data_IF_437260095372
#
_entry.id   IF_437260095372
#
_cell.length_a   1.000
_cell.length_b   1.000
_cell.length_c   1.000
_cell.angle_alpha   90.00
_cell.angle_beta   90.00
_cell.angle_gamma   90.00
#
_symmetry.space_group_name_H-M   'P 1'
#
loop_
_entity.id
_entity.type
_entity.pdbx_description
1 polymer ?
#
# COMPACT_ATOMS: atom_id res chain seq x y z
N UNK A 1 19.63 22.62 18.47
CA UNK A 1 20.53 21.73 18.04
C UNK A 1 20.58 22.03 16.47
N UNK A 2 22.34 21.65 16.22
CA UNK A 2 21.84 21.78 14.60
C UNK A 2 22.66 20.68 13.83
N UNK A 3 22.12 20.48 12.73
CA UNK A 3 21.90 19.20 11.75
C UNK A 3 23.42 18.47 12.22
N UNK A 4 24.88 19.76 12.04
CA UNK A 4 25.89 19.09 12.15
C UNK A 4 26.57 18.75 13.33
N UNK A 5 25.92 19.50 13.99
CA UNK A 5 25.80 18.56 15.78
C UNK A 5 25.20 17.20 15.78
N UNK A 6 23.89 17.20 15.42
CA UNK A 6 23.25 15.86 15.85
C UNK A 6 24.05 14.72 14.73
N UNK A 7 24.43 15.11 13.81
CA UNK A 7 25.15 14.02 12.65
C UNK A 7 26.54 13.18 13.58
N UNK A 8 27.16 14.61 13.82
CA UNK A 8 28.64 14.38 14.94
C UNK A 8 28.12 13.67 15.79
N UNK A 9 26.88 13.55 16.98
CA UNK A 9 26.38 13.10 17.94
C UNK A 9 26.06 11.32 17.35
N UNK A 10 24.98 10.89 16.36
CA UNK A 10 24.49 10.42 16.05
C UNK A 10 25.99 8.72 15.37
N UNK A 11 26.88 9.97 14.49
CA UNK A 11 27.82 9.05 13.89
C UNK A 11 28.88 8.34 14.90
N UNK A 12 29.56 9.09 16.13
CA UNK A 12 29.61 8.38 17.77
C UNK A 12 29.18 7.32 18.34
N UNK A 13 28.11 7.61 18.06
CA UNK A 13 27.06 6.29 18.88
C UNK A 13 26.85 5.55 18.04
N UNK A 14 26.71 5.69 16.67
CA UNK A 14 25.97 4.76 16.11
C UNK A 14 27.34 3.40 15.35
N UNK A 15 28.49 3.60 16.07
CA UNK A 15 29.59 2.69 15.69
C UNK A 15 28.97 1.71 15.40
N UNK A 16 29.25 0.41 14.69
CA UNK A 16 28.28 -0.73 13.73
C UNK A 16 28.72 -2.11 14.83
N UNK A 17 27.56 -2.00 15.49
CA UNK A 17 27.59 -3.28 15.67
C UNK A 17 27.02 -4.23 15.08
N UNK A 18 27.93 -4.44 14.19
CA UNK A 18 28.15 -6.01 13.63
C UNK A 18 27.87 -7.44 13.78
N UNK A 19 26.69 -7.43 14.61
CA UNK A 19 25.84 -8.55 15.06
C UNK A 19 24.66 -8.14 14.56
N UNK A 20 24.15 -8.93 13.56
CA UNK A 20 22.84 -9.52 13.43
C UNK A 20 22.09 -9.68 14.93
N UNK A 21 21.59 -8.90 15.82
CA UNK A 21 20.42 -9.93 16.53
C UNK A 21 19.31 -9.60 15.82
N UNK A 22 18.66 -10.68 15.69
CA UNK A 22 17.46 -10.99 15.07
C UNK A 22 16.35 -11.04 15.79
N UNK A 23 16.33 -9.94 17.15
CA UNK A 23 15.74 -9.48 18.19
C UNK A 23 15.36 -8.13 18.02
N UNK A 24 15.55 -7.55 17.44
CA UNK A 24 14.73 -5.70 17.27
C UNK A 24 13.48 -6.04 16.70
N UNK A 25 12.16 -5.92 17.30
CA UNK A 25 10.68 -5.74 16.65
C UNK A 25 10.47 -4.89 15.57
N UNK A 26 11.18 -3.55 15.68
CA UNK A 26 11.43 -3.04 14.54
C UNK A 26 12.63 -2.18 13.98
N UNK A 27 13.55 -2.75 13.56
CA UNK A 27 14.49 -2.86 13.35
C UNK A 27 14.59 -2.51 12.05
N UNK A 28 15.42 -1.18 11.41
CA UNK A 28 16.01 -1.13 9.85
C UNK A 28 16.54 -1.40 9.16
N UNK A 29 17.26 -3.10 9.95
CA UNK A 29 18.77 -2.94 9.59
C UNK A 29 19.63 -2.55 9.40
N UNK A 30 20.50 -2.67 8.00
CA UNK A 30 21.32 -1.77 7.51
C UNK A 30 20.61 -0.68 7.29
N UNK A 31 20.32 0.94 7.32
CA UNK A 31 19.78 1.94 7.20
C UNK A 31 21.21 2.81 6.88
N UNK A 32 20.58 4.11 5.74
CA UNK A 32 21.45 4.73 6.03
C UNK A 32 20.71 6.19 6.12
N UNK A 33 21.17 7.24 6.99
CA UNK A 33 20.28 8.73 7.05
C UNK A 33 20.15 9.60 6.05
N UNK A 34 19.95 10.30 5.60
CA UNK A 34 20.01 10.96 4.51
C UNK A 34 20.14 12.83 5.36
N UNK A 35 21.17 13.08 5.81
CA UNK A 35 21.36 14.09 6.48
C UNK A 35 21.22 15.67 5.87
N UNK A 36 20.98 15.55 4.23
CA UNK A 36 21.24 16.58 3.98
C UNK A 36 19.67 16.30 3.61
N UNK A 37 18.84 15.99 3.99
CA UNK A 37 17.17 16.48 4.02
C UNK A 37 16.43 16.41 5.47
N UNK A 38 17.85 16.70 6.45
CA UNK A 38 17.47 16.69 7.85
C UNK A 38 16.59 18.21 8.31
N UNK A 39 15.62 17.88 8.77
CA UNK A 39 14.91 19.21 9.25
C UNK A 39 15.25 19.01 10.60
N UNK A 40 15.37 20.26 11.30
CA UNK A 40 15.75 20.35 12.75
C UNK A 40 14.50 21.39 13.41
N UNK A 41 14.08 21.02 14.53
CA UNK A 41 12.70 21.92 15.36
C UNK A 41 13.21 21.55 16.25
N UNK A 42 12.58 22.86 16.96
CA UNK A 42 12.30 23.00 18.84
C UNK A 42 11.37 23.44 19.84
N UNK A 43 11.21 22.75 20.39
CA UNK A 43 10.38 22.79 21.71
C UNK A 43 10.79 23.85 22.45
N UNK A 44 10.00 23.60 24.00
CA UNK A 44 10.62 24.73 24.75
C UNK A 44 11.76 23.92 26.05
N UNK A 45 11.78 22.49 26.06
CA UNK A 45 13.15 22.11 27.02
C UNK A 45 13.68 21.27 25.69
N UNK A 46 13.53 20.77 24.63
CA UNK A 46 13.92 19.71 23.68
C UNK A 46 13.62 20.03 22.37
N UNK A 47 15.06 20.07 21.87
CA UNK A 47 15.38 20.22 20.49
C UNK A 47 15.59 19.08 19.91
N UNK A 48 15.35 18.85 18.60
CA UNK A 48 15.46 17.63 17.73
C UNK A 48 15.95 18.17 16.42
N UNK A 49 16.68 16.75 15.91
CA UNK A 49 16.48 17.15 14.22
C UNK A 49 16.19 15.62 13.92
N UNK A 50 14.99 15.85 13.02
CA UNK A 50 14.15 14.86 12.47
C UNK A 50 14.72 14.41 10.71
N UNK A 51 15.56 13.19 10.50
CA UNK A 51 16.52 13.08 9.20
C UNK A 51 15.98 11.80 8.76
N UNK A 52 15.74 12.08 7.71
CA UNK A 52 14.94 10.76 6.37
C UNK A 52 15.71 9.76 6.37
N UNK A 53 15.60 8.56 6.84
CA UNK A 53 16.09 7.23 6.69
C UNK A 53 15.85 6.12 6.05
N UNK A 54 16.50 5.29 4.72
CA UNK A 54 16.02 4.24 4.14
C UNK A 54 16.66 3.15 4.98
N UNK A 55 16.09 2.20 5.58
CA UNK A 55 16.66 0.61 5.87
C UNK A 55 16.49 -0.19 4.44
N UNK A 56 16.73 -1.40 5.16
CA UNK A 56 16.52 -2.47 4.49
C UNK A 56 15.13 -2.86 5.00
N UNK A 57 14.07 -2.18 6.03
CA UNK A 57 12.99 -2.55 6.25
C UNK A 57 11.68 -1.81 5.98
N UNK A 58 10.26 -1.92 5.50
CA UNK A 58 9.66 -1.43 5.64
C UNK A 58 8.60 -2.07 6.27
N UNK A 59 7.36 -1.36 7.03
CA UNK A 59 6.76 -2.02 8.26
C UNK A 59 5.25 -1.75 7.50
N UNK A 60 4.47 -2.36 7.85
CA UNK A 60 2.98 -2.04 8.40
C UNK A 60 2.51 -2.49 9.32
N UNK A 61 1.31 -1.69 9.35
CA UNK A 61 0.44 -2.44 10.67
C UNK A 61 -0.83 -3.20 9.76
N UNK A 62 -0.81 -4.46 10.39
CA UNK A 62 -1.33 -5.42 10.16
C UNK A 62 -2.98 -5.58 11.02
N UNK A 63 -4.10 -6.05 10.41
CA UNK A 63 -5.57 -6.36 10.84
C UNK A 63 -5.79 -6.98 9.96
N UNK A 64 -6.86 -7.65 10.87
CA UNK A 64 -8.41 -8.61 9.90
C UNK A 64 -9.04 -7.56 10.43
N UNK A 65 -9.84 -7.01 8.76
CA UNK A 65 -11.43 -6.54 9.18
C UNK A 65 -12.40 -7.37 9.47
N UNK A 66 -13.80 -6.82 9.28
CA UNK A 66 -14.66 -7.29 9.82
C UNK A 66 -15.07 -8.70 9.27
N UNK A 67 -14.80 -8.75 8.02
CA UNK A 67 -14.96 -10.00 6.51
C UNK A 67 -14.17 -10.78 6.65
N UNK A 68 -12.75 -10.66 7.66
CA UNK A 68 -11.81 -11.83 7.91
C UNK A 68 -10.65 -11.39 6.66
N UNK A 69 -10.85 -10.54 6.04
CA UNK A 69 -9.64 -10.04 5.10
C UNK A 69 -8.82 -9.12 5.37
N UNK A 70 -7.44 -9.59 5.39
CA UNK A 70 -6.07 -8.92 5.97
C UNK A 70 -6.19 -7.38 5.28
N UNK A 71 -5.63 -6.36 6.18
CA UNK A 71 -5.21 -5.40 6.07
C UNK A 71 -4.33 -4.81 6.65
N UNK A 72 -3.70 -3.85 5.31
CA UNK A 72 -2.09 -3.39 5.81
C UNK A 72 -2.33 -1.38 5.85
N UNK A 73 -1.76 -1.15 6.51
CA UNK A 73 -1.36 0.52 7.21
C UNK A 73 0.15 0.38 6.83
N UNK A 74 0.63 1.61 5.64
CA UNK A 74 2.00 1.58 5.86
C UNK A 74 2.56 2.49 6.80
N UNK A 75 3.47 1.85 7.85
CA UNK A 75 4.01 2.49 8.92
C UNK A 75 5.47 3.25 8.29
N UNK A 76 5.35 4.71 8.83
CA UNK A 76 6.43 5.42 7.97
C UNK A 76 7.42 5.78 9.16
N UNK A 77 8.75 5.60 8.74
CA UNK A 77 10.04 6.28 9.78
C UNK A 77 10.90 6.69 9.56
N UNK A 78 11.32 7.17 10.40
CA UNK A 78 12.56 8.59 10.52
C UNK A 78 13.67 7.92 11.92
N UNK A 79 15.13 8.28 11.46
CA UNK A 79 15.81 9.15 12.95
C UNK A 79 15.92 10.41 13.35
N UNK A 80 15.16 10.05 14.35
CA UNK A 80 15.36 11.32 15.23
C UNK A 80 16.39 11.73 16.24
N UNK A 81 17.85 12.60 16.30
CA UNK A 81 18.43 12.98 17.48
C UNK A 81 17.62 14.05 18.42
N UNK A 82 17.02 13.63 19.93
CA UNK A 82 17.27 14.73 20.62
C UNK A 82 18.04 15.27 21.80
N UNK A 83 17.87 16.53 21.87
CA UNK A 83 19.01 17.21 22.79
C UNK A 83 17.83 18.38 23.64
N UNK A 84 18.27 17.23 24.89
CA UNK A 84 17.71 18.27 26.11
C UNK A 84 18.62 19.38 26.25
N UNK A 85 18.07 20.84 26.11
CA UNK A 85 18.01 21.69 26.26
C UNK A 85 18.55 22.52 27.76
N UNK A 86 18.48 21.99 28.83
CA UNK A 86 18.90 21.80 29.94
C UNK A 86 20.35 21.35 30.32
N UNK A 87 20.31 20.25 30.12
CA UNK A 87 21.01 19.05 30.62
C UNK A 87 22.06 19.39 29.68
N UNK A 88 21.73 19.73 28.04
CA UNK A 88 22.39 18.80 27.12
C UNK A 88 23.44 17.80 26.70
N UNK A 89 21.98 16.80 27.13
CA UNK A 89 22.24 15.05 27.07
C UNK A 89 21.73 15.21 25.67
N UNK A 90 22.19 14.02 24.93
CA UNK A 90 21.68 13.79 23.45
C UNK A 90 20.93 12.48 23.41
N UNK A 91 20.31 11.84 22.67
CA UNK A 91 19.92 10.76 22.42
C UNK A 91 19.23 10.61 20.91
N UNK A 92 19.58 9.17 20.28
CA UNK A 92 19.06 9.09 18.97
C UNK A 92 18.18 7.94 18.89
N UNK A 93 17.02 7.95 18.72
CA UNK A 93 15.88 6.68 17.99
C UNK A 93 15.14 6.93 16.64
N UNK A 94 14.95 5.62 16.53
CA UNK A 94 14.41 5.31 15.53
C UNK A 94 12.61 5.02 15.91
N UNK A 95 11.87 6.67 14.82
CA UNK A 95 10.09 6.70 15.56
C UNK A 95 9.85 6.39 14.23
N UNK A 96 8.92 5.52 14.76
CA UNK A 96 7.73 4.81 13.29
C UNK A 96 6.56 5.30 14.30
N UNK A 97 6.11 5.64 12.82
CA UNK A 97 4.22 6.82 12.80
C UNK A 97 3.51 5.26 11.96
N UNK A 98 2.83 4.90 13.38
CA UNK A 98 1.62 4.00 12.96
C UNK A 98 0.33 4.51 12.34
N UNK A 99 -0.20 4.88 11.55
CA UNK A 99 -1.13 5.56 11.44
C UNK A 99 -2.36 4.67 11.58
N UNK A 100 -3.53 5.33 12.17
CA UNK A 100 -5.31 4.78 12.33
C UNK A 100 -4.97 4.48 10.94
N UNK A 101 -6.10 3.91 10.31
CA UNK A 101 -6.33 3.01 9.02
C UNK A 101 -6.91 4.26 8.61
N UNK A 102 -7.99 5.37 9.02
CA UNK A 102 -8.99 6.22 8.36
C UNK A 102 -8.15 7.37 8.31
N UNK A 103 -6.80 7.70 8.93
CA UNK A 103 -6.20 8.81 9.07
C UNK A 103 -5.44 8.57 7.71
N UNK A 104 -4.46 7.58 7.46
CA UNK A 104 -4.19 6.84 6.45
C UNK A 104 -4.57 7.26 5.02
N UNK A 105 -5.75 6.97 5.06
CA UNK A 105 -6.66 6.74 3.65
C UNK A 105 -6.62 8.39 2.80
N UNK A 106 -5.20 7.91 1.71
CA UNK A 106 -5.17 9.15 0.69
C UNK A 106 -3.83 10.12 1.44
N UNK A 107 -2.56 9.53 2.22
CA UNK A 107 -1.90 10.45 2.57
C UNK A 107 -0.89 8.95 2.06
N UNK A 108 0.06 10.11 1.74
CA UNK A 108 1.34 9.77 1.40
C UNK A 108 2.78 9.88 2.25
N UNK A 109 4.21 9.51 1.85
CA UNK A 109 5.03 9.50 2.82
C UNK A 109 5.50 11.31 3.07
N UNK A 110 5.20 11.72 2.22
CA UNK A 110 5.80 12.91 1.91
C UNK A 110 4.64 13.62 3.23
N UNK A 111 3.20 13.27 3.97
CA UNK A 111 2.54 13.70 4.56
C UNK A 111 3.12 13.42 6.21
N UNK A 112 3.45 12.08 6.03
CA UNK A 112 4.53 12.08 7.52
C UNK A 112 6.05 12.33 7.30
N UNK A 113 6.56 12.73 6.31
CA UNK A 113 7.70 13.67 6.03
C UNK A 113 7.63 15.12 6.71
N UNK A 114 6.36 15.68 6.98
CA UNK A 114 6.37 16.77 7.30
C UNK A 114 5.99 16.89 8.84
N UNK A 115 5.97 15.59 9.56
CA UNK A 115 5.38 15.37 10.81
C UNK A 115 7.06 15.39 11.64
N UNK A 116 6.74 16.82 12.03
CA UNK A 116 8.03 16.94 13.15
C UNK A 116 8.01 16.15 14.29
N UNK A 117 9.37 16.07 15.00
CA UNK A 117 9.60 15.28 16.32
C UNK A 117 9.06 16.61 17.43
N UNK A 118 10.30 17.41 17.69
CA UNK A 118 9.49 18.46 18.35
C UNK A 118 8.67 19.59 17.95
N UNK A 119 7.42 19.91 17.69
CA UNK A 119 5.97 20.93 16.96
C UNK A 119 4.87 20.33 16.96
N UNK A 120 4.07 21.02 16.45
CA UNK A 120 2.43 20.50 15.87
C UNK A 120 2.56 19.42 15.32
N UNK A 121 1.49 18.28 15.78
CA UNK A 121 1.46 16.96 14.88
C UNK A 121 0.24 17.14 14.17
N UNK A 122 0.29 18.08 13.38
CA UNK A 122 -1.29 18.32 12.96
C UNK A 122 -2.80 18.03 13.19
N UNK A 123 -2.59 17.24 12.03
CA UNK A 123 -4.64 16.26 12.48
C UNK A 123 -4.19 14.70 12.62
N UNK A 124 -2.71 14.77 12.92
CA UNK A 124 -2.17 12.86 12.84
C UNK A 124 -3.03 12.45 13.77
N UNK A 125 -3.64 11.53 13.41
CA UNK A 125 -4.09 9.88 14.61
C UNK A 125 -3.80 8.92 14.20
N UNK A 126 -3.46 8.12 15.71
CA UNK A 126 -2.29 6.93 15.39
C UNK A 126 -1.46 6.58 16.65
N UNK A 127 -0.36 5.96 16.77
CA UNK A 127 0.59 5.52 17.13
C UNK A 127 1.86 6.37 17.17
N UNK A 128 2.50 6.78 17.65
CA UNK A 128 4.11 7.17 17.02
C UNK A 128 5.19 6.08 18.42
N UNK A 129 5.89 5.40 17.83
CA UNK A 129 6.69 4.41 18.26
C UNK A 129 8.04 4.27 18.17
N UNK A 130 9.12 4.82 19.65
CA UNK A 130 10.14 5.30 19.12
C UNK A 130 10.64 3.81 19.84
N UNK A 131 12.00 3.20 19.25
CA UNK A 131 12.85 2.69 19.56
C UNK A 131 13.93 2.78 19.76
N UNK A 132 15.37 2.40 20.22
CA UNK A 132 16.19 2.42 20.52
C UNK A 132 16.95 2.10 18.56
N UNK A 133 18.21 2.45 18.40
CA UNK A 133 18.69 2.05 17.38
C UNK A 133 18.67 0.24 16.64
N UNK A 134 18.75 -0.28 17.71
CA UNK A 134 18.81 -1.99 17.15
C UNK A 134 17.21 -1.96 17.32
N UNK A 135 16.08 -1.40 17.32
CA UNK A 135 14.77 -1.79 16.95
C UNK A 135 13.91 -1.79 18.34
N UNK A 136 14.32 -2.44 19.69
CA UNK A 136 13.86 -2.19 20.53
C UNK A 136 12.93 -0.92 21.00
N UNK A 137 11.42 -1.32 21.30
CA UNK A 137 10.50 -0.07 21.74
C UNK A 137 10.67 0.76 23.31
N UNK A 138 11.17 1.88 23.30
CA UNK A 138 11.24 2.63 24.51
C UNK A 138 10.47 3.90 25.07
N UNK A 139 9.48 3.98 23.84
CA UNK A 139 8.87 5.30 24.05
C UNK A 139 7.19 5.12 23.22
N UNK A 140 6.17 5.52 23.75
CA UNK A 140 5.29 5.35 22.74
C UNK A 140 4.19 6.30 22.98
N UNK A 141 3.88 7.35 21.91
CA UNK A 141 2.26 8.45 22.51
C UNK A 141 1.65 7.95 21.05
N UNK A 142 0.17 7.96 21.80
CA UNK A 142 -0.79 8.25 20.99
C UNK A 142 -1.32 9.76 20.71
N UNK A 143 -1.90 9.72 19.61
CA UNK A 143 -2.60 10.92 19.14
C UNK A 143 -3.48 11.21 18.68
N UNK A 144 -5.19 11.82 18.75
CA UNK A 144 -6.30 12.03 18.43
C UNK A 144 -6.31 13.34 17.79
N UNK A 145 -5.88 13.56 16.59
CA UNK A 145 -6.50 14.88 16.30
C UNK A 145 -5.23 16.19 16.05
N UNK A 146 -3.97 15.34 16.09
CA UNK A 146 -2.80 15.84 16.75
C UNK A 146 -2.61 15.58 18.22
N UNK A 147 -3.25 15.67 19.27
CA UNK A 147 -3.36 15.92 20.89
C UNK A 147 -3.27 14.62 20.95
N UNK A 148 -1.69 14.60 21.98
CA UNK A 148 -1.24 13.76 22.67
C UNK A 148 -2.25 13.10 24.01
N UNK A 149 -2.86 11.99 23.93
CA UNK A 149 -3.91 11.23 24.99
C UNK A 149 -3.23 10.33 25.70
N UNK A 150 -2.37 9.67 25.29
CA UNK A 150 -1.81 8.76 26.16
C UNK A 150 0.31 8.75 25.76
N UNK A 151 0.88 8.44 26.76
CA UNK A 151 2.05 8.16 26.40
C UNK A 151 2.78 6.85 27.65
N UNK A 152 4.01 6.24 27.30
CA UNK A 152 4.72 5.82 28.12
C UNK A 152 6.13 5.32 27.55
N UNK A 153 6.90 5.72 28.36
CA UNK A 153 8.26 6.31 28.68
C UNK A 153 9.48 5.24 29.53
N UNK A 154 9.87 3.98 28.71
CA UNK A 154 10.47 3.35 29.48
C UNK A 154 11.63 3.69 30.89
N UNK A 155 12.06 4.82 30.29
CA UNK A 155 12.77 5.58 31.21
C UNK A 155 12.44 6.41 32.34
N UNK A 156 10.90 6.71 32.52
CA UNK A 156 10.65 7.41 33.44
C UNK A 156 10.86 7.42 34.77
N UNK A 157 11.79 8.24 35.36
CA UNK A 157 12.21 7.98 36.61
C UNK A 157 11.01 8.51 37.99
N UNK A 158 10.27 8.82 37.35
CA UNK A 158 8.67 9.22 38.55
C UNK A 158 7.93 7.72 38.47
N UNK A 159 8.28 6.47 38.38
CA UNK A 159 7.64 5.08 38.00
C UNK A 159 9.19 4.02 38.18
N UNK A 160 8.61 2.62 38.57
CA UNK A 160 9.14 1.88 38.78
C UNK A 160 9.40 1.33 37.39
N UNK A 161 10.55 0.28 37.04
CA UNK A 161 10.40 -0.15 35.66
C UNK A 161 9.32 -1.04 35.20
N UNK A 162 9.03 -1.66 36.08
CA UNK A 162 7.82 -2.63 35.74
C UNK A 162 6.53 -1.78 35.59
N UNK A 163 6.28 -0.93 36.29
CA UNK A 163 5.43 -0.23 35.50
C UNK A 163 5.71 0.76 34.58
N UNK A 164 6.52 1.15 34.17
CA UNK A 164 7.09 1.61 32.93
C UNK A 164 6.64 0.74 31.81
N UNK A 165 7.47 -0.79 31.70
CA UNK A 165 6.97 -1.97 31.44
C UNK A 165 5.89 -2.51 31.07
N UNK A 166 5.14 -2.43 32.27
CA UNK A 166 3.47 -2.40 31.54
C UNK A 166 2.76 -1.54 30.90
N UNK A 167 2.91 -0.43 31.54
CA UNK A 167 2.55 0.96 30.10
C UNK A 167 2.70 0.82 29.27
N UNK A 168 3.98 0.65 28.59
CA UNK A 168 4.55 0.72 27.15
C UNK A 168 4.13 -0.49 26.72
N UNK A 169 3.67 -1.85 27.31
CA UNK A 169 3.39 -2.47 26.80
C UNK A 169 1.26 -2.71 26.80
N UNK A 170 0.88 -2.15 26.88
CA UNK A 170 -0.40 -1.53 27.36
C UNK A 170 -0.86 -0.60 26.01
N UNK A 171 0.26 0.24 25.60
CA UNK A 171 0.31 0.69 24.83
C UNK A 171 0.65 0.10 23.02
N UNK A 172 0.86 -0.47 22.82
CA UNK A 172 1.83 -1.93 22.02
C UNK A 172 0.75 -2.63 21.72
N UNK A 173 -0.37 -2.71 22.99
CA UNK A 173 -1.41 -4.36 22.64
C UNK A 173 -1.95 -4.02 21.62
N UNK A 174 -2.34 -5.24 20.42
CA UNK A 174 -3.00 -5.38 19.66
C UNK A 174 -2.25 -5.32 18.77
N UNK A 175 -1.01 -3.97 18.85
CA UNK A 175 -0.03 -3.78 17.21
C UNK A 175 0.35 -4.93 16.92
N UNK A 176 -0.35 -5.57 15.80
CA UNK A 176 0.32 -6.21 15.00
C UNK A 176 1.31 -5.26 13.57
N UNK A 177 2.31 -6.17 13.24
CA UNK A 177 3.35 -5.20 12.52
C UNK A 177 3.60 -6.31 11.19
N UNK A 178 3.89 -6.34 10.19
CA UNK A 178 4.35 -7.30 9.18
C UNK A 178 5.93 -6.43 8.66
N UNK A 179 6.80 -6.83 8.42
CA UNK A 179 8.05 -5.85 7.96
C UNK A 179 8.49 -6.85 6.03
N UNK A 180 8.94 -5.81 5.39
CA UNK A 180 9.45 -6.24 3.87
C UNK A 180 10.45 -5.84 3.58
N UNK A 181 11.98 -6.48 3.05
CA UNK A 181 13.06 -6.49 3.03
C UNK A 181 12.85 -5.36 1.06
N UNK A 182 13.34 -4.24 1.55
CA UNK A 182 13.13 -3.23 0.54
C UNK A 182 14.88 -4.03 -0.57
N UNK A 183 14.28 -4.54 -1.50
CA UNK A 183 15.37 -4.82 -2.78
C UNK A 183 15.86 -3.57 -3.76
N UNK A 184 16.79 -3.21 -3.68
CA UNK A 184 16.88 -2.17 -4.60
C UNK A 184 16.95 -2.41 -5.66
N UNK A 185 16.02 -1.68 -6.30
CA UNK A 185 16.01 -1.84 -8.00
C UNK A 185 17.04 -0.72 -8.14
N UNK A 186 17.91 -1.56 -8.93
CA UNK A 186 19.09 -1.07 -9.62
C UNK A 186 18.64 -0.25 -11.33
N UNK A 187 19.30 0.71 -11.59
CA UNK A 187 19.01 2.27 -12.56
C UNK A 187 19.07 0.53 -14.13
N UNK A 188 19.51 -0.25 -13.62
CA UNK A 188 19.61 -1.21 -15.29
C UNK A 188 17.74 -1.93 -15.38
N UNK A 189 16.96 -2.44 -14.39
CA UNK A 189 15.82 -2.66 -14.35
C UNK A 189 14.76 -1.74 -14.58
N UNK A 190 15.03 -0.09 -14.83
CA UNK A 190 14.24 0.60 -14.99
C UNK A 190 14.15 0.80 -17.13
N UNK A 191 15.26 0.15 -17.44
CA UNK A 191 15.20 0.39 -19.09
C UNK A 191 15.07 -0.88 -19.79
N UNK A 192 14.77 -2.04 -19.00
CA UNK A 192 14.37 -3.33 -19.67
C UNK A 192 12.92 -3.65 -18.93
N UNK A 193 12.11 -4.18 -20.03
CA UNK A 193 10.60 -4.74 -19.45
C UNK A 193 11.05 -6.26 -18.52
N UNK A 194 12.41 -6.44 -17.85
CA UNK A 194 12.16 -7.91 -17.59
C UNK A 194 11.86 -7.11 -15.91
N UNK A 195 11.26 -6.40 -15.42
CA UNK A 195 11.35 -6.18 -13.90
C UNK A 195 11.22 -7.53 -13.62
N UNK A 196 11.61 -8.30 -13.17
CA UNK A 196 11.30 -9.66 -12.05
C UNK A 196 10.95 -8.69 -10.57
N UNK A 197 9.83 -9.77 -9.81
CA UNK A 197 9.67 -9.10 -8.71
C UNK A 197 10.85 -8.94 -7.94
N UNK A 198 10.61 -7.94 -7.25
CA UNK A 198 11.49 -7.59 -5.99
C UNK A 198 10.81 -9.06 -6.09
N UNK A 199 11.34 -9.67 -5.35
CA UNK A 199 11.51 -11.05 -4.14
C UNK A 199 11.45 -10.80 -3.07
N UNK A 200 10.32 -10.26 -2.38
CA UNK A 200 9.71 -9.54 -1.26
C UNK A 200 10.38 -10.57 0.15
N UNK A 201 11.64 -11.12 -0.42
CA UNK A 201 12.23 -11.88 0.93
C UNK A 201 11.50 -12.37 1.87
N UNK A 202 11.33 -13.69 2.00
CA UNK A 202 10.70 -14.00 3.62
C UNK A 202 10.16 -12.94 4.30
N UNK A 203 9.25 -12.62 4.36
CA UNK A 203 8.30 -11.31 5.39
C UNK A 203 8.26 -12.33 6.75
N UNK A 204 8.90 -12.34 7.54
CA UNK A 204 8.75 -12.64 9.12
C UNK A 204 7.47 -12.04 9.65
N UNK A 205 6.73 -12.77 9.91
CA UNK A 205 5.63 -11.85 10.87
C UNK A 205 6.45 -11.35 12.00
N UNK A 206 6.74 -10.17 11.97
CA UNK A 206 6.94 -9.48 13.50
C UNK A 206 5.97 -9.49 13.72
N UNK A 207 5.08 -10.30 15.07
CA UNK A 207 3.78 -9.89 15.98
C UNK A 207 5.00 -9.10 16.83
N UNK A 208 4.63 -7.86 17.18
CA UNK A 208 4.88 -7.28 18.06
C UNK A 208 3.91 -7.56 19.10
N UNK A 209 3.91 -8.72 19.77
CA UNK A 209 2.97 -9.39 20.97
C UNK A 209 3.55 -9.00 22.13
N UNK A 210 3.10 -8.10 23.31
CA UNK A 210 3.20 -7.92 24.57
C UNK A 210 3.03 -8.98 25.23
N UNK A 211 3.07 -10.26 24.58
CA UNK A 211 3.42 -11.43 25.67
C UNK A 211 4.38 -12.25 25.99
N UNK A 212 5.46 -11.48 25.39
CA UNK A 212 6.57 -12.57 25.92
C UNK A 212 6.97 -11.29 27.34
N UNK A 213 7.14 -11.96 28.13
CA UNK A 213 7.97 -11.79 29.46
C UNK A 213 9.06 -10.64 28.91
N UNK A 214 9.42 -9.81 29.46
CA UNK A 214 10.24 -8.81 29.09
C UNK A 214 11.83 -9.49 29.81
N UNK A 215 11.97 -10.38 30.16
CA UNK A 215 12.68 -11.29 31.05
C UNK A 215 14.35 -11.20 30.62
N UNK A 216 14.33 -10.68 29.26
CA UNK A 216 15.79 -10.73 29.15
C UNK A 216 16.45 -9.62 28.40
N UNK A 217 16.32 -8.29 29.28
CA UNK A 217 17.13 -7.04 29.27
C UNK A 217 18.51 -7.37 30.51
N UNK A 218 19.69 -7.79 29.17
CA UNK A 218 20.81 -7.50 29.78
C UNK A 218 21.38 -5.71 29.95
N UNK A 219 21.02 -5.47 31.27
CA UNK A 219 21.47 -3.58 31.28
C UNK A 219 23.10 -3.53 30.84
N UNK A 220 23.46 -3.53 29.68
CA UNK A 220 25.06 -3.14 29.47
C UNK A 220 24.95 -1.40 29.30
N UNK A 221 25.19 -0.82 30.42
CA UNK A 221 25.25 0.76 30.70
C UNK A 221 25.89 1.38 29.37
N UNK A 222 25.17 2.68 29.34
CA UNK A 222 26.18 3.92 28.86
C UNK A 222 25.65 5.34 29.70
N UNK A 223 26.87 6.23 30.79
CA UNK A 223 26.72 6.43 31.78
C UNK A 223 25.48 8.20 31.86
N UNK A 224 24.73 7.88 30.71
CA UNK A 224 23.74 8.72 30.89
C UNK A 224 22.47 8.29 30.90
N UNK A 225 21.45 8.93 31.54
CA UNK A 225 19.94 9.06 31.65
C UNK A 225 19.58 8.89 29.90
N UNK A 226 18.88 8.48 29.55
CA UNK A 226 17.95 8.73 27.99
C UNK A 226 17.29 9.84 27.58
N UNK A 227 17.18 10.54 26.99
CA UNK A 227 16.46 11.39 26.77
C UNK A 227 14.91 11.57 26.47
N UNK A 228 13.92 12.02 26.89
CA UNK A 228 12.96 11.26 26.76
C UNK A 228 12.54 12.15 25.46
N UNK A 229 12.34 11.39 24.11
CA UNK A 229 11.90 11.64 22.64
C UNK A 229 10.69 12.92 22.73
N UNK A 230 10.03 13.29 23.71
CA UNK A 230 8.90 14.06 23.01
C UNK A 230 8.77 14.96 24.59
N UNK A 231 8.14 16.24 24.41
CA UNK A 231 7.74 16.77 25.32
C UNK A 231 6.23 16.84 25.86
N UNK A 232 5.31 16.09 25.12
CA UNK A 232 4.30 15.90 25.37
C UNK A 232 3.35 15.92 26.57
N UNK A 233 2.80 16.75 26.98
CA UNK A 233 2.21 16.99 28.65
C UNK A 233 0.57 16.11 28.18
N UNK A 234 0.40 15.41 29.12
CA UNK A 234 -1.26 15.08 29.18
C UNK A 234 -1.90 16.47 29.04
N UNK A 235 -2.62 16.69 28.26
CA UNK A 235 -3.59 17.71 28.22
C UNK A 235 -4.69 17.49 29.31
N UNK A 236 -5.29 18.94 30.05
CA UNK A 236 -5.75 18.41 31.11
C UNK A 236 -7.43 17.77 30.62
N UNK A 237 -7.17 16.72 31.12
CA UNK A 237 -8.94 15.75 30.77
C UNK A 237 -10.18 16.88 31.60
N UNK A 238 -10.65 17.22 30.01
CA UNK A 238 -12.15 17.56 30.09
C UNK A 238 -12.65 19.17 30.20
N UNK A 239 -12.60 19.84 29.28
CA UNK A 239 -13.26 21.34 29.86
C UNK A 239 -13.46 21.15 28.54
N UNK A 240 -14.72 22.19 27.31
CA UNK A 240 -15.24 22.16 26.02
C UNK A 240 -14.77 24.05 26.31
N UNK A 241 -15.20 24.30 25.18
CA UNK A 241 -15.13 26.07 24.40
C UNK A 241 -14.05 26.86 24.15
N UNK A 242 -14.59 27.32 23.42
CA UNK A 242 -14.03 28.38 22.57
C UNK A 242 -12.94 27.88 21.09
N UNK A 243 -13.26 28.32 20.07
CA UNK A 243 -14.38 29.74 19.51
C UNK A 243 -13.56 30.47 18.57
N UNK A 244 -12.94 30.46 17.74
CA UNK A 244 -12.09 31.04 16.66
C UNK A 244 -11.41 31.01 15.72
N UNK A 245 -11.54 31.84 14.44
CA UNK A 245 -10.80 32.07 13.48
C UNK A 245 -10.84 30.87 12.04
N UNK A 246 -11.46 30.46 11.68
CA UNK A 246 -11.98 30.43 10.11
C UNK A 246 -10.51 30.99 9.44
N UNK A 247 -9.28 30.94 9.53
CA UNK A 247 -8.54 31.35 8.15
C UNK A 247 -8.93 30.09 6.88
N UNK A 248 -9.70 30.85 6.05
CA UNK A 248 -10.10 30.61 4.93
C UNK A 248 -8.28 29.92 3.80
N UNK A 249 -8.31 28.56 4.39
CA UNK A 249 -6.88 28.25 3.31
C UNK A 249 -7.42 28.12 2.03
N UNK A 250 -6.62 29.01 0.82
CA UNK A 250 -6.91 28.58 -0.62
C UNK A 250 -6.60 27.03 -0.98
N UNK A 251 -7.60 26.43 -1.13
CA UNK A 251 -7.65 25.04 -1.81
C UNK A 251 -7.42 24.06 -0.81
N UNK A 252 -8.82 23.27 -0.23
CA UNK A 252 -8.46 21.73 0.03
C UNK A 252 -8.36 21.19 -1.23
N UNK A 253 -6.76 19.86 -1.44
CA UNK A 253 -6.59 19.45 -2.65
C UNK A 253 -8.36 18.78 -2.77
N UNK A 254 -8.61 19.31 -3.90
CA UNK A 254 -10.16 19.12 -5.00
C UNK A 254 -10.35 17.36 -5.05
N UNK A 255 -11.14 16.68 -3.80
CA UNK A 255 -11.02 15.69 -3.64
C UNK A 255 -10.81 14.18 -4.69
N UNK A 256 -9.50 13.57 -4.98
CA UNK A 256 -9.14 13.17 -6.02
C UNK A 256 -9.67 11.64 -6.37
N UNK A 257 -10.62 11.27 -5.26
CA UNK A 257 -11.48 10.02 -5.29
C UNK A 257 -12.51 10.15 -6.17
N UNK A 258 -12.86 8.87 -6.72
CA UNK A 258 -14.13 8.78 -7.70
C UNK A 258 -15.22 9.03 -7.00
N UNK A 259 -16.60 9.57 -7.44
CA UNK A 259 -17.55 9.84 -6.01
C UNK A 259 -18.24 8.69 -5.56
N UNK A 260 -18.30 7.39 -6.68
CA UNK A 260 -18.68 5.90 -6.46
C UNK A 260 -18.46 4.89 -5.80
N UNK A 261 -16.88 5.04 -5.87
CA UNK A 261 -15.38 4.41 -4.99
C UNK A 261 -14.60 4.73 -4.67
N UNK A 262 -14.49 5.18 -2.94
CA UNK A 262 -13.61 6.08 -2.90
C UNK A 262 -12.19 5.33 -2.97
N UNK A 263 -11.99 3.96 -3.06
CA UNK A 263 -10.57 3.52 -3.48
C UNK A 263 -10.49 3.85 -4.54
N UNK A 264 -10.70 4.39 -5.83
CA UNK A 264 -10.45 4.91 -7.11
C UNK A 264 -9.99 6.00 -7.05
N UNK A 265 -8.62 6.50 -6.93
CA UNK A 265 -8.07 7.73 -7.01
C UNK A 265 -8.42 8.42 -8.74
N UNK A 266 -8.45 9.33 -9.21
CA UNK A 266 -8.09 9.76 -10.22
C UNK A 266 -6.92 10.89 -10.28
N UNK A 267 -6.10 10.78 -11.00
CA UNK A 267 -5.09 11.90 -11.36
C UNK A 267 -5.81 13.36 -11.43
N UNK A 268 -5.45 13.93 -11.20
CA UNK A 268 -6.22 15.88 -10.87
C UNK A 268 -6.55 16.34 -12.96
N UNK A 269 -5.28 15.56 -13.49
CA UNK A 269 -5.09 16.10 -14.98
C UNK A 269 -6.17 15.16 -15.61
N UNK A 270 -6.18 13.78 -15.02
CA UNK A 270 -7.35 12.85 -15.73
C UNK A 270 -8.65 12.98 -15.64
N UNK A 271 -8.86 13.51 -14.41
CA UNK A 271 -10.35 13.47 -13.94
C UNK A 271 -11.61 13.76 -14.68
N UNK A 272 -11.06 14.87 -15.45
CA UNK A 272 -12.13 15.35 -16.95
C UNK A 272 -12.51 14.76 -17.83
N UNK A 273 -12.05 13.89 -18.21
CA UNK A 273 -12.26 12.70 -19.55
C UNK A 273 -12.49 11.17 -18.50
N UNK A 274 -11.67 10.98 -17.22
CA UNK A 274 -11.94 9.49 -16.44
C UNK A 274 -13.32 9.42 -15.98
N UNK A 275 -14.11 10.56 -15.07
CA UNK A 275 -14.97 10.55 -14.65
C UNK A 275 -16.45 10.45 -15.40
N UNK A 276 -16.63 10.64 -16.27
CA UNK A 276 -17.34 10.77 -17.08
C UNK A 276 -17.90 9.23 -17.56
N UNK A 277 -16.48 8.93 -18.07
CA UNK A 277 -16.01 7.36 -18.52
C UNK A 277 -16.55 6.36 -17.52
N UNK A 278 -16.01 6.64 -16.39
CA UNK A 278 -16.40 5.48 -15.19
C UNK A 278 -18.16 5.68 -14.78
N UNK A 279 -18.19 6.72 -15.02
CA UNK A 279 -19.99 7.08 -14.96
C UNK A 279 -20.70 5.83 -16.14
N UNK A 280 -20.46 6.26 -17.36
CA UNK A 280 -20.95 5.46 -18.64
C UNK A 280 -20.85 4.04 -18.03
N UNK A 281 -19.65 3.68 -17.60
CA UNK A 281 -19.63 2.08 -17.69
C UNK A 281 -20.11 1.63 -16.34
N UNK A 282 -20.52 2.19 -14.95
CA UNK A 282 -21.41 2.17 -14.07
C UNK A 282 -22.80 1.83 -14.81
N UNK A 283 -23.33 2.21 -15.69
CA UNK A 283 -25.07 2.15 -16.30
C UNK A 283 -25.00 0.65 -16.46
N UNK A 284 -23.95 0.16 -16.61
CA UNK A 284 -24.16 -1.29 -16.75
C UNK A 284 -23.91 -2.30 -15.57
N UNK A 285 -24.59 -3.55 -15.69
CA UNK A 285 -24.67 -3.72 -14.30
C UNK A 285 -23.17 -4.05 -13.79
N UNK A 286 -22.65 -5.60 -14.76
CA UNK A 286 -21.64 -6.24 -14.97
C UNK A 286 -20.21 -4.94 -14.93
N UNK A 287 -20.19 -4.08 -15.23
CA UNK A 287 -19.16 -3.11 -15.00
C UNK A 287 -19.50 -2.34 -14.29
N UNK A 288 -20.38 -1.85 -13.45
CA UNK A 288 -20.74 -1.45 -12.70
C UNK A 288 -20.53 -2.00 -11.18
N UNK A 289 -20.39 -3.29 -11.25
CA UNK A 289 -20.19 -4.40 -10.10
C UNK A 289 -18.12 -4.56 -10.10
N UNK A 290 -17.89 -4.56 -11.28
CA UNK A 290 -16.18 -4.20 -11.31
C UNK A 290 -15.65 -2.92 -10.93
N UNK A 291 -16.42 -2.14 -10.87
CA UNK A 291 -16.36 -0.73 -10.59
C UNK A 291 -16.38 -0.77 -9.48
N UNK A 292 -17.81 -1.14 -8.23
CA UNK A 292 -18.09 -1.17 -6.97
C UNK A 292 -17.02 -1.77 -6.22
N UNK A 293 -16.67 -2.87 -6.91
CA UNK A 293 -16.35 -4.09 -5.85
C UNK A 293 -14.90 -3.90 -5.36
N UNK A 294 -14.26 -3.03 -6.26
CA UNK A 294 -12.77 -2.69 -6.07
C UNK A 294 -12.06 -2.20 -4.31
N UNK A 295 -11.70 -3.16 -4.17
CA UNK A 295 -11.42 -2.70 -2.45
C UNK A 295 -10.05 -2.84 -2.28
N UNK A 296 -8.71 -2.41 -3.11
CA UNK A 296 -7.86 -1.96 -3.15
C UNK A 296 -7.39 -0.80 -3.49
N UNK A 297 -6.80 0.25 -3.19
CA UNK A 297 -6.30 1.43 -3.77
C UNK A 297 -5.86 1.25 -5.26
N UNK A 298 -6.85 2.14 -6.11
CA UNK A 298 -6.47 1.83 -7.24
C UNK A 298 -6.18 3.82 -7.91
N UNK A 299 -5.21 3.77 -8.59
CA UNK A 299 -4.85 5.32 -8.85
C UNK A 299 -4.86 4.99 -10.37
N UNK A 300 -5.84 5.99 -11.33
CA UNK A 300 -5.76 5.90 -12.49
C UNK A 300 -5.14 7.19 -13.05
N UNK A 301 -4.26 7.31 -14.41
CA UNK A 301 -3.58 8.38 -14.94
C UNK A 301 -3.79 8.28 -16.05
N UNK A 302 -3.86 9.37 -16.89
CA UNK A 302 -3.55 9.29 -18.32
C UNK A 302 -2.27 9.74 -19.08
N UNK A 303 -2.30 9.93 -20.27
CA UNK A 303 -1.26 10.64 -20.72
C UNK A 303 0.28 9.80 -20.93
N UNK A 304 0.34 8.37 -20.53
CA UNK A 304 1.25 7.44 -20.99
C UNK A 304 1.18 6.97 -22.10
N UNK A 305 2.54 7.34 -22.89
CA UNK A 305 3.01 6.99 -24.16
C UNK A 305 3.17 4.84 -24.19
N UNK A 306 2.21 4.46 -24.40
CA UNK A 306 1.93 3.38 -24.84
C UNK A 306 0.51 2.52 -25.03
N UNK A 307 0.49 1.27 -24.35
CA UNK A 307 -0.56 0.44 -24.33
C UNK A 307 -0.96 0.86 -22.93
N UNK A 308 -2.73 0.69 -22.58
CA UNK A 308 -3.01 0.60 -21.47
C UNK A 308 -2.71 -0.43 -20.38
N UNK A 309 -1.98 0.12 -19.01
CA UNK A 309 -1.75 -1.75 -18.31
C UNK A 309 -1.99 -0.83 -17.05
N UNK A 310 -2.43 -2.33 -16.18
CA UNK A 310 -2.68 -2.26 -15.13
C UNK A 310 -1.30 -2.94 -14.46
N UNK A 311 -1.07 -2.20 -13.28
CA UNK A 311 0.57 -2.93 -12.63
C UNK A 311 -0.03 -2.77 -11.12
N UNK A 312 -0.18 -4.17 -10.60
CA UNK A 312 0.20 -4.44 -9.35
C UNK A 312 1.00 -4.30 -8.35
N UNK A 313 0.67 -3.59 -7.35
CA UNK A 313 1.81 -3.75 -6.47
C UNK A 313 1.27 -4.73 -5.60
N UNK A 314 2.36 -6.22 -5.78
CA UNK A 314 1.82 -7.17 -5.00
C UNK A 314 2.69 -7.02 -3.78
N UNK A 315 3.03 -8.17 -2.25
CA UNK A 315 3.56 -7.99 -0.99
C UNK A 315 3.19 -8.97 -0.71
N UNK A 316 4.66 -10.45 -0.81
CA UNK A 316 4.28 -11.45 -0.73
C UNK A 316 4.94 -11.71 0.83
N UNK A 317 4.38 -12.56 1.84
CA UNK A 317 4.77 -12.83 3.10
C UNK A 317 4.34 -14.24 3.64
N UNK A 318 5.41 -14.84 4.77
CA UNK A 318 5.16 -16.13 5.40
C UNK A 318 3.13 -15.75 5.61
N UNK A 319 2.55 -16.50 5.12
CA UNK A 319 0.48 -16.38 5.44
C UNK A 319 0.03 -15.94 3.79
N UNK A 320 0.52 -15.19 2.93
CA UNK A 320 0.00 -15.41 1.82
C UNK A 320 0.54 -14.04 0.61
N UNK A 321 -0.39 -13.70 -0.26
CA UNK A 321 0.09 -12.49 -0.89
C UNK A 321 -0.93 -11.89 -1.02
N UNK A 322 -0.49 -10.19 -0.73
CA UNK A 322 -1.32 -9.23 -0.01
C UNK A 322 -0.88 -8.56 -1.78
N UNK A 323 -2.08 -7.93 -2.58
CA UNK A 323 -2.28 -6.95 -3.73
C UNK A 323 -2.58 -5.71 -3.22
N UNK A 324 -1.79 -4.82 -2.64
CA UNK A 324 -1.93 -3.78 -1.94
C UNK A 324 -2.37 -2.14 -2.82
N UNK A 325 -1.90 -2.04 -3.67
CA UNK A 325 -2.02 -0.93 -4.50
C UNK A 325 -2.36 -1.27 -5.97
N UNK A 326 -3.22 -0.68 -6.78
CA UNK A 326 -2.82 -1.05 -8.62
C UNK A 326 -2.87 0.85 -8.82
N UNK A 327 -1.87 0.67 -9.98
CA UNK A 327 -2.13 1.60 -10.90
C UNK A 327 -2.45 1.13 -12.51
N UNK A 328 -3.47 1.94 -12.85
CA UNK A 328 -3.76 1.83 -13.84
C UNK A 328 -3.19 3.28 -14.74
N UNK A 329 -2.62 2.98 -15.66
CA UNK A 329 -1.90 3.76 -16.76
C UNK A 329 -2.93 3.81 -17.86
N UNK A 330 -3.57 4.85 -18.31
CA UNK A 330 -4.33 4.76 -19.55
C UNK A 330 -3.13 5.62 -20.80
N UNK A 331 -2.98 4.82 -21.90
CA UNK A 331 -2.56 4.79 -22.97
C UNK A 331 -3.17 6.13 -23.75
N UNK A 332 -2.04 5.88 -24.83
CA UNK A 332 -2.88 6.93 -26.17
C UNK A 332 -4.11 6.78 -26.36
N UNK A 333 -5.42 5.66 -26.02
CA UNK A 333 -6.39 5.41 -26.21
C UNK A 333 -7.18 5.50 -25.19
N UNK A 334 -7.53 6.39 -24.64
CA UNK A 334 -8.87 6.48 -23.46
C UNK A 334 -10.23 6.30 -23.91
N UNK A 335 -10.99 5.20 -23.90
CA UNK A 335 -11.98 4.68 -24.30
C UNK A 335 -12.63 3.60 -23.17
N UNK A 336 -13.80 2.91 -23.14
CA UNK A 336 -14.42 2.02 -22.33
C UNK A 336 -13.71 0.80 -22.03
N UNK A 337 -13.59 -0.03 -23.57
CA UNK A 337 -12.91 -1.06 -24.11
C UNK A 337 -11.74 -1.07 -22.89
N UNK A 338 -10.56 -0.20 -23.05
CA UNK A 338 -9.22 -0.21 -22.75
C UNK A 338 -9.66 -0.31 -21.08
N UNK A 339 -10.02 1.00 -20.81
CA UNK A 339 -10.80 1.33 -19.04
C UNK A 339 -11.46 0.17 -18.17
N UNK A 340 -11.99 -1.10 -19.29
CA UNK A 340 -12.99 -1.79 -18.43
C UNK A 340 -11.59 -3.03 -18.86
N UNK A 341 -11.13 -3.64 -19.56
CA UNK A 341 -9.88 -4.09 -19.69
C UNK A 341 -9.04 -3.95 -18.06
N UNK A 342 -8.64 -2.87 -18.32
CA UNK A 342 -7.52 -2.81 -16.61
C UNK A 342 -8.38 -2.63 -15.22
N UNK A 343 -9.84 -1.91 -15.67
CA UNK A 343 -10.29 -2.40 -14.45
C UNK A 343 -10.25 -4.15 -13.86
N UNK A 344 -11.01 -4.69 -14.67
CA UNK A 344 -11.67 -5.89 -14.98
C UNK A 344 -10.08 -6.54 -14.13
N UNK A 345 -8.26 -6.12 -14.90
CA UNK A 345 -7.64 -7.69 -14.33
C UNK A 345 -7.14 -7.04 -13.09
N UNK A 346 -7.53 -6.20 -12.36
CA UNK A 346 -7.70 -5.49 -10.29
C UNK A 346 -8.54 -6.55 -9.76
N UNK A 347 -9.05 -7.15 -10.15
CA UNK A 347 -9.74 -8.54 -9.60
C UNK A 347 -9.73 -9.62 -10.29
N UNK A 348 -8.61 -10.37 -11.61
CA UNK A 348 -7.97 -11.67 -11.21
C UNK A 348 -6.94 -11.43 -10.31
N UNK A 349 -6.43 -10.43 -9.71
CA UNK A 349 -5.48 -10.72 -8.88
C UNK A 349 -5.90 -11.43 -7.69
N UNK A 350 -7.37 -11.40 -7.43
CA UNK A 350 -7.82 -11.46 -5.82
C UNK A 350 -7.62 -12.91 -5.61
N UNK A 351 -7.34 -13.92 -4.92
CA UNK A 351 -7.22 -15.27 -4.33
C UNK A 351 -6.09 -15.85 -5.38
N UNK A 352 -4.92 -15.06 -5.56
CA UNK A 352 -3.45 -15.71 -6.87
C UNK A 352 -2.92 -14.80 -5.63
N UNK A 353 -1.50 -16.02 -6.03
CA UNK A 353 -0.08 -14.95 -5.87
C UNK A 353 0.25 -14.66 -7.01
N UNK A 354 1.54 -13.58 -6.78
CA UNK A 354 1.72 -13.38 -8.32
C UNK A 354 2.64 -13.81 -9.46
N UNK A 355 3.13 -15.21 -8.87
CA UNK A 355 3.30 -16.53 -9.58
C UNK A 355 2.07 -16.73 -10.69
N UNK A 356 1.25 -17.29 -9.59
CA UNK A 356 0.06 -17.71 -10.30
C UNK A 356 -0.55 -17.09 -11.53
N UNK A 357 -0.83 -15.38 -10.68
CA UNK A 357 -1.19 -14.21 -11.75
C UNK A 357 -0.29 -14.35 -12.87
N UNK A 358 0.85 -14.45 -13.13
CA UNK A 358 1.74 -14.18 -13.88
C UNK A 358 1.91 -15.86 -14.74
N UNK A 359 1.73 -16.47 -14.61
CA UNK A 359 1.97 -18.23 -15.12
C UNK A 359 0.61 -18.37 -15.67
N UNK A 360 -0.64 -17.30 -15.44
CA UNK A 360 -1.90 -17.47 -16.56
C UNK A 360 -2.15 -15.85 -17.25
N UNK A 361 -1.11 -15.26 -17.70
CA UNK A 361 -1.34 -13.95 -18.20
C UNK A 361 -1.99 -14.23 -19.80
N UNK A 362 -1.84 -15.18 -20.32
CA UNK A 362 -2.62 -15.02 -21.74
C UNK A 362 -4.04 -15.77 -21.42
N UNK A 363 -4.04 -16.54 -20.53
CA UNK A 363 -5.92 -16.95 -20.05
C UNK A 363 -6.58 -15.64 -19.19
N UNK A 364 -5.75 -14.29 -18.64
CA UNK A 364 -6.40 -13.21 -18.11
C UNK A 364 -6.53 -12.42 -18.64
N UNK A 365 -5.70 -11.99 -19.76
CA UNK A 365 -6.38 -11.58 -21.20
C UNK A 365 -7.40 -11.64 -22.18
N UNK A 366 -7.44 -13.26 -22.18
CA UNK A 366 -8.36 -14.16 -22.60
C UNK A 366 -10.02 -13.31 -21.82
N UNK A 367 -9.93 -13.86 -20.55
CA UNK A 367 -11.26 -13.24 -19.82
C UNK A 367 -11.73 -12.00 -19.48
N UNK A 368 -10.51 -10.99 -19.89
CA UNK A 368 -10.44 -9.67 -19.62
C UNK A 368 -11.25 -9.18 -21.06
N UNK A 369 -10.70 -9.76 -21.94
CA UNK A 369 -11.00 -9.14 -23.28
C UNK A 369 -12.45 -10.11 -23.64
N UNK A 370 -13.46 -10.82 -23.03
CA UNK A 370 -14.73 -11.38 -23.02
C UNK A 370 -15.32 -10.60 -22.10
N UNK A 371 -14.69 -10.31 -20.90
CA UNK A 371 -15.78 -8.85 -20.10
C UNK A 371 -16.03 -7.95 -21.10
N UNK A 372 -14.71 -6.51 -21.33
CA UNK A 372 -15.41 -5.82 -22.45
C UNK A 372 -16.69 -6.08 -23.41
N UNK A 373 -15.83 -7.41 -24.31
CA UNK A 373 -16.65 -7.92 -25.33
C UNK A 373 -18.35 -8.29 -25.00
N UNK A 374 -18.33 -8.88 -23.91
CA UNK A 374 -19.72 -9.21 -23.48
C UNK A 374 -20.81 -7.53 -22.92
N UNK A 375 -20.21 -7.07 -22.55
CA UNK A 375 -20.47 -5.73 -22.01
C UNK A 375 -20.52 -4.68 -23.45
N UNK A 376 -19.90 -4.87 -24.52
CA UNK A 376 -20.28 -3.96 -25.79
C UNK A 376 -21.67 -4.67 -26.60
N UNK A 377 -21.67 -6.38 -26.50
CA UNK A 377 -22.68 -7.04 -27.35
C UNK A 377 -23.84 -6.55 -26.53
N UNK A 378 -23.92 -6.39 -25.15
CA UNK A 378 -24.88 -5.79 -24.23
C UNK A 378 -25.72 -4.42 -24.76
N UNK A 379 -24.65 -3.73 -24.77
CA UNK A 379 -25.14 -2.14 -24.95
C UNK A 379 -25.18 -2.01 -26.44
N UNK A 380 -25.42 -2.80 -27.28
CA UNK A 380 -25.16 -2.82 -28.67
C UNK A 380 -24.48 -1.72 -29.56
N UNK A 381 -23.51 -2.14 -29.11
CA UNK A 381 -22.38 -0.96 -29.74
C UNK A 381 -21.06 -1.35 -29.79
N UNK A 382 -20.79 -2.31 -31.00
CA UNK A 382 -19.86 -2.97 -31.12
C UNK A 382 -18.21 -2.60 -31.97
N UNK A 383 -18.94 -1.18 -32.35
CA UNK A 383 -17.88 -0.04 -32.83
C UNK A 383 -16.75 -0.12 -32.74
N UNK A 384 -14.97 -0.45 -33.40
CA UNK A 384 -14.20 -0.27 -32.52
C UNK A 384 -13.45 -1.74 -32.10
N UNK A 385 -14.34 -2.76 -31.67
CA UNK A 385 -13.93 -4.38 -31.39
C UNK A 385 -12.66 -4.69 -32.17
N UNK A 386 -13.12 -4.66 -33.39
CA UNK A 386 -11.87 -6.04 -34.17
C UNK A 386 -10.89 -4.80 -33.89
N UNK A 387 -10.40 -3.98 -33.59
CA UNK A 387 -9.05 -3.52 -33.43
C UNK A 387 -8.28 -4.37 -32.18
N UNK A 388 -9.35 -4.84 -31.65
CA UNK A 388 -8.93 -5.75 -30.30
C UNK A 388 -8.82 -6.80 -30.63
N UNK A 389 -9.39 -7.75 -31.18
CA UNK A 389 -9.54 -9.04 -31.51
C UNK A 389 -9.47 -9.50 -32.78
N UNK A 390 -9.34 -8.61 -34.19
CA UNK A 390 -9.30 -8.58 -35.10
C UNK A 390 -10.91 -8.88 -35.55
N UNK A 391 -11.12 -8.65 -36.89
CA UNK A 391 -12.13 -8.78 -38.12
C UNK A 391 -12.15 -10.02 -38.12
N UNK A 392 -14.03 -10.94 -38.13
CA UNK A 392 -14.13 -12.34 -38.69
C UNK A 392 -13.92 -13.12 -37.49
N UNK A 393 -12.73 -13.71 -37.43
CA UNK A 393 -12.21 -14.87 -36.87
C UNK A 393 -12.49 -14.74 -35.55
N UNK A 394 -12.10 -13.31 -34.57
CA UNK A 394 -11.87 -13.35 -33.55
C UNK A 394 -13.23 -12.62 -32.69
N UNK A 395 -14.44 -12.13 -33.64
CA UNK A 395 -15.56 -11.87 -33.35
C UNK A 395 -16.43 -13.02 -33.57
N UNK A 396 -16.13 -14.17 -34.05
CA UNK A 396 -16.56 -15.26 -34.00
C UNK A 396 -16.23 -15.79 -32.98
N UNK A 397 -15.26 -16.12 -32.31
CA UNK A 397 -14.23 -16.86 -31.07
C UNK A 397 -14.78 -16.28 -30.16
N UNK A 398 -14.80 -14.91 -29.78
CA UNK A 398 -15.15 -13.71 -28.78
C UNK A 398 -16.70 -14.55 -28.68
N UNK A 399 -17.83 -14.27 -29.97
CA UNK A 399 -19.26 -14.65 -30.14
C UNK A 399 -19.27 -15.93 -29.54
N UNK A 400 -18.69 -16.27 -29.78
CA UNK A 400 -18.65 -18.54 -29.44
C UNK A 400 -18.54 -18.69 -28.04
N UNK A 401 -17.82 -17.86 -27.34
CA UNK A 401 -17.18 -18.07 -25.79
C UNK A 401 -18.65 -17.53 -24.96
N UNK A 402 -18.57 -16.36 -25.62
CA UNK A 402 -19.93 -15.21 -24.77
C UNK A 402 -21.07 -16.16 -24.89
N UNK A 403 -21.71 -17.59 -26.29
CA UNK A 403 -23.01 -18.09 -25.83
C UNK A 403 -22.33 -19.27 -24.97
N UNK A 404 -21.24 -19.91 -24.80
CA UNK A 404 -21.53 -20.37 -23.59
C UNK A 404 -21.29 -20.25 -22.67
N UNK A 405 -20.56 -19.39 -21.99
CA UNK A 405 -20.44 -18.61 -21.05
C UNK A 405 -21.92 -18.33 -20.75
N UNK A 406 -22.45 -17.65 -21.27
CA UNK A 406 -24.45 -17.46 -21.41
C UNK A 406 -25.11 -18.91 -20.95
N UNK A 407 -24.71 -19.75 -21.83
CA UNK A 407 -25.72 -20.98 -21.60
C UNK A 407 -25.05 -21.79 -20.17
N UNK A 408 -24.24 -21.38 -19.49
CA UNK A 408 -23.41 -22.07 -18.18
C UNK A 408 -22.62 -23.22 -18.53
N UNK A 409 -22.17 -23.45 -19.86
CA UNK A 409 -21.20 -24.46 -20.87
C UNK A 409 -19.67 -24.38 -20.69
N UNK A 410 -19.30 -23.57 -19.51
CA UNK A 410 -18.21 -22.98 -19.90
C UNK A 410 -17.09 -24.62 -19.41
N UNK A 411 -17.89 -25.64 -18.60
CA UNK A 411 -16.83 -26.90 -18.62
C UNK A 411 -17.12 -27.73 -19.53
N UNK A 412 -17.57 -27.58 -20.98
CA UNK A 412 -17.66 -28.13 -22.11
C UNK A 412 -15.98 -28.26 -23.03
N UNK A 413 -15.99 -29.42 -23.55
CA UNK A 413 -14.46 -29.83 -24.45
C UNK A 413 -14.78 -28.58 -25.27
N UNK A 414 -15.93 -28.52 -26.14
CA UNK A 414 -16.25 -27.42 -27.18
C UNK A 414 -15.81 -25.60 -26.53
N UNK A 415 -16.61 -25.64 -25.34
CA UNK A 415 -15.73 -23.90 -24.61
C UNK A 415 -13.85 -24.24 -24.13
N UNK A 416 -13.49 -25.29 -23.97
CA UNK A 416 -11.92 -25.08 -23.73
C UNK A 416 -11.23 -25.37 -25.01
N UNK A 417 -11.92 -25.64 -26.27
CA UNK A 417 -11.50 -25.64 -27.74
C UNK A 417 -11.52 -23.90 -28.14
N UNK A 418 -12.75 -23.61 -28.31
CA UNK A 418 -12.59 -22.84 -28.70
C UNK A 418 -11.91 -21.58 -27.60
N UNK A 419 -11.93 -21.49 -26.54
CA UNK A 419 -10.59 -21.28 -25.80
C UNK A 419 -9.20 -20.62 -26.27
N UNK A 420 -9.20 -22.73 -26.73
CA UNK A 420 -7.45 -22.29 -27.20
C UNK A 420 -7.76 -21.73 -28.29
N UNK A 421 -8.76 -21.41 -29.32
CA UNK A 421 -8.68 -20.48 -30.49
C UNK A 421 -8.48 -18.84 -30.11
N UNK A 422 -9.07 -18.47 -28.94
CA UNK A 422 -8.85 -17.43 -29.07
C UNK A 422 -7.27 -17.19 -28.41
N UNK A 423 -6.73 -18.06 -27.63
CA UNK A 423 -5.63 -18.13 -27.23
C UNK A 423 -4.40 -17.91 -28.22
N UNK A 424 -4.73 -19.05 -29.84
CA UNK A 424 -4.06 -19.45 -30.81
C UNK A 424 -4.14 -17.43 -31.38
N UNK A 425 -5.46 -16.94 -31.48
CA UNK A 425 -5.53 -15.87 -32.60
C UNK A 425 -4.48 -14.56 -31.79
N UNK A 426 -4.76 -14.31 -30.44
CA UNK A 426 -4.17 -13.65 -29.61
C UNK A 426 -2.28 -13.45 -29.33
N UNK A 427 -2.31 -14.47 -30.04
CA UNK A 427 -0.85 -14.98 -30.51
C UNK A 427 -0.15 -14.64 -31.90
N UNK A 428 -1.29 -14.40 -32.41
CA UNK A 428 -0.84 -14.15 -33.83
C UNK A 428 -1.13 -12.38 -34.05
N UNK A 429 -1.97 -11.94 -33.44
CA UNK A 429 -2.37 -10.41 -33.40
C UNK A 429 -1.11 -9.30 -33.11
N UNK A 430 -0.03 -9.72 -31.47
CA UNK A 430 0.63 -9.50 -30.98
C UNK A 430 1.71 -9.61 -30.89
N UNK A 431 3.07 -8.98 -31.09
CA UNK A 431 4.69 -9.60 -30.98
C UNK A 431 4.78 -9.93 -29.34
N UNK A 432 3.96 -9.16 -28.32
CA UNK A 432 3.66 -9.67 -26.74
C UNK A 432 3.31 -10.93 -26.82
N UNK A 433 2.02 -11.14 -26.98
CA UNK A 433 1.72 -12.17 -26.86
C UNK A 433 1.88 -13.43 -27.59
N UNK A 434 2.67 -13.48 -28.84
CA UNK A 434 3.80 -14.58 -28.89
C UNK A 434 4.54 -14.91 -27.73
N UNK A 435 5.18 -13.78 -27.48
CA UNK A 435 5.90 -13.76 -26.35
C UNK A 435 5.63 -15.36 -25.21
N UNK A 436 5.88 -16.69 -24.79
CA UNK A 436 5.31 -17.30 -24.65
C UNK A 436 6.00 -17.73 -23.07
N UNK A 437 6.78 -16.57 -22.89
CA UNK A 437 7.88 -16.19 -21.28
C UNK A 437 7.40 -15.24 -20.87
N UNK A 438 6.68 -13.98 -21.45
CA UNK A 438 6.12 -12.95 -21.17
C UNK A 438 4.08 -13.00 -20.99
N UNK A 439 3.97 -13.71 -21.93
CA UNK A 439 2.16 -14.55 -21.71
C UNK A 439 2.27 -15.70 -21.70
N UNK A 440 2.56 -16.46 -20.67
CA UNK A 440 2.09 -18.09 -20.39
C UNK A 440 0.52 -18.28 -20.68
N UNK A 441 0.09 -19.28 -21.36
CA UNK A 441 -0.88 -20.08 -21.33
C UNK A 441 -0.91 -21.32 -20.27
N UNK A 442 -1.77 -21.40 -19.71
CA UNK A 442 -1.87 -22.54 -18.45
C UNK A 442 -3.30 -23.19 -19.14
N UNK A 443 -3.38 -24.44 -19.61
CA UNK A 443 -4.39 -25.01 -19.36
C UNK A 443 -5.09 -25.54 -18.27
N UNK A 444 -4.91 -25.38 -17.17
CA UNK A 444 -5.61 -25.40 -15.99
C UNK A 444 -6.19 -24.61 -15.28
N UNK A 445 -5.99 -23.20 -16.21
CA UNK A 445 -6.29 -21.90 -15.80
C UNK A 445 -7.35 -21.29 -16.83
N UNK A 446 -7.69 -22.62 -17.39
CA UNK A 446 -8.83 -22.32 -18.39
C UNK A 446 -10.42 -22.49 -18.44
N UNK A 447 -10.73 -21.24 -18.02
CA UNK A 447 -11.71 -21.15 -16.79
C UNK A 447 -12.06 -19.64 -17.17
N UNK A 448 -13.35 -18.78 -16.79
CA UNK A 448 -13.94 -17.60 -16.63
C UNK A 448 -14.62 -17.32 -15.52
N UNK A 449 -13.81 -17.84 -14.46
CA UNK A 449 -14.70 -17.52 -12.73
C UNK A 449 -15.30 -16.25 -12.09
N UNK A 450 -13.80 -14.95 -12.65
CA UNK A 450 -13.72 -14.20 -11.95
C UNK A 450 -15.16 -13.18 -12.89
N UNK A 451 -15.18 -13.19 -14.44
CA UNK A 451 -16.14 -12.62 -15.26
C UNK A 451 -17.39 -13.22 -14.71
N UNK A 452 -17.27 -14.52 -14.19
CA UNK A 452 -18.75 -15.19 -13.73
C UNK A 452 -19.51 -14.31 -12.48
N UNK A 453 -18.39 -14.07 -11.25
CA UNK A 453 -18.60 -13.36 -10.37
C UNK A 453 -18.89 -12.18 -10.47
N UNK A 454 -18.50 -11.19 -11.25
CA UNK A 454 -18.98 -9.83 -11.81
C UNK A 454 -20.39 -10.36 -12.58
N UNK A 455 -20.59 -11.01 -13.34
CA UNK A 455 -22.19 -11.44 -14.15
C UNK A 455 -23.01 -11.80 -13.15
N UNK A 456 -22.93 -12.25 -11.56
CA UNK A 456 -23.60 -13.02 -10.73
C UNK A 456 -24.61 -11.67 -10.16
N UNK A 457 -25.74 -11.86 -10.48
CA UNK A 457 -26.86 -11.18 -10.10
C UNK A 457 -27.40 -9.90 -11.33
N UNK A 458 -26.76 -9.90 -12.22
CA UNK A 458 -26.72 -9.02 -13.47
C UNK A 458 -27.74 -9.63 -14.89
N UNK A 459 -29.09 -9.61 -14.48
CA UNK A 459 -30.07 -10.28 -14.86
C UNK A 459 -30.28 -10.55 -16.29
N UNK A 460 -29.41 -8.64 -16.84
CA UNK A 460 -29.08 -9.02 -18.84
C UNK A 460 -27.98 -9.91 -18.80
N UNK A 461 -27.33 -10.39 -18.03
CA UNK A 461 -26.16 -11.49 -18.30
C UNK A 461 -26.68 -12.77 -17.87
N UNK A 462 -27.95 -13.36 -17.40
CA UNK A 462 -28.53 -14.45 -17.17
C UNK A 462 -29.26 -15.28 -18.53
N UNK A 463 -29.72 -16.64 -18.77
CA UNK A 463 -30.12 -16.75 -19.91
C UNK A 463 -31.66 -16.74 -19.13
N UNK A 464 -32.28 -16.40 -20.73
CA UNK A 464 -33.95 -16.75 -20.79
C UNK A 464 -33.55 -18.27 -20.92
#
# INVERSE_FOLDING_TARGET
>A
MSVAEARRYFERVAAPTRAGSEEGTLTLGTYMPDWSLATVSAGEVLSSTDVPVRGEFRYFRYRIDEYGEPRFTPIYHKLVVVKDSRSGVMSSYLRFYVPDPDYAAGRTADDYDRLLNSGSKGDFTGLAVYTSLDGFPVHAVRYAGGACQAEAFLYDKSRTQAENTARLGEMLDGLSVVCSRETAVTRAEAESEKSEPVDGGGIEAVVVSAKRPVNHIKYERSDTDPVKPTEEDRGPSGSGGGGGGASSNPGSPANTRYRENENIMLASDSREKLEPLLDSLRQDCMAGKIIGSIRGNVTIRTGFFGSSVMIPTAYTFEGGTVWDDFEIRMGSRLDDITLLEELFHTHQCSGKTPEEYRGMRLNNEIEAKLCWYMYRLKIGNMNGVSKYISEGEGRRIFGTLSKYIMAGNIKSDNFREEYRNAAFLLRSMSRSYADVTLYPFSEDAVNVDVLMKMMEDCPEYKNE
#
